data_IF_181625212781
#
_entry.id   IF_181625212781
#
_cell.length_a   1.000
_cell.length_b   1.000
_cell.length_c   1.000
_cell.angle_alpha   90.00
_cell.angle_beta   90.00
_cell.angle_gamma   90.00
#
_symmetry.space_group_name_H-M   'P 1'
#
loop_
_entity.id
_entity.type
_entity.pdbx_description
1 polymer ?
#
# COMPACT_ATOMS: atom_id res chain seq x y z
N UNK A 1 1.55 -6.41 -15.96
CA UNK A 1 1.68 -7.62 -14.56
C UNK A 1 0.52 -7.99 -13.52
N UNK A 2 -0.25 -6.56 -12.90
CA UNK A 2 -0.99 -7.46 -12.30
C UNK A 2 -2.18 -7.96 -12.56
N UNK A 3 -2.82 -7.33 -13.90
CA UNK A 3 -3.67 -7.65 -13.91
C UNK A 3 -3.69 -9.39 -14.46
N UNK A 4 -2.91 -9.58 -15.18
CA UNK A 4 -2.20 -10.80 -15.61
C UNK A 4 -2.14 -11.98 -14.23
N UNK A 5 -1.72 -11.72 -13.59
CA UNK A 5 -1.35 -12.57 -12.48
C UNK A 5 -2.70 -12.53 -11.91
N UNK A 6 -3.28 -11.60 -11.43
CA UNK A 6 -4.88 -12.20 -10.74
C UNK A 6 -5.78 -12.91 -11.85
N UNK A 7 -5.55 -12.87 -13.25
CA UNK A 7 -6.44 -13.88 -13.83
C UNK A 7 -5.74 -15.50 -14.02
N UNK A 8 -4.02 -15.17 -14.09
CA UNK A 8 -4.20 -16.42 -13.38
C UNK A 8 -3.99 -17.14 -12.21
N UNK A 9 -4.17 -16.88 -11.10
CA UNK A 9 -4.57 -17.09 -9.76
C UNK A 9 -5.87 -15.62 -9.21
N UNK A 10 -6.61 -16.61 -9.45
CA UNK A 10 -8.14 -15.84 -8.90
C UNK A 10 -8.15 -15.85 -7.56
N UNK A 11 -8.28 -14.80 -6.70
CA UNK A 11 -8.57 -14.48 -5.29
C UNK A 11 -6.71 -14.09 -4.72
N UNK A 12 -6.00 -14.18 -5.37
CA UNK A 12 -4.78 -13.35 -5.01
C UNK A 12 -4.91 -11.92 -4.84
N UNK A 13 -4.38 -11.66 -3.33
CA UNK A 13 -3.42 -10.73 -2.79
C UNK A 13 -2.30 -9.83 -3.22
N UNK A 14 -1.96 -8.45 -3.80
CA UNK A 14 -0.79 -8.12 -4.41
C UNK A 14 -0.67 -6.99 -3.65
N UNK A 15 0.78 -6.72 -3.06
CA UNK A 15 1.04 -5.66 -2.44
C UNK A 15 2.30 -5.03 -3.51
N UNK A 16 2.01 -3.79 -3.55
CA UNK A 16 3.09 -3.28 -4.85
C UNK A 16 4.09 -2.79 -3.44
N UNK A 17 5.39 -2.91 -3.52
CA UNK A 17 6.36 -2.25 -2.64
C UNK A 17 7.28 -1.23 -3.72
N UNK A 18 7.18 -0.03 -3.10
CA UNK A 18 7.69 1.23 -4.29
C UNK A 18 9.25 0.66 -4.50
N UNK A 19 9.81 1.57 -5.21
CA UNK A 19 11.24 1.69 -5.36
C UNK A 19 11.79 1.83 -3.65
N UNK A 20 13.03 1.97 -3.39
CA UNK A 20 14.20 2.26 -2.43
C UNK A 20 14.30 3.51 -2.88
N UNK A 21 15.16 5.02 -1.74
CA UNK A 21 16.12 5.82 -2.59
C UNK A 21 17.28 4.94 -3.15
N UNK A 22 17.39 5.70 -3.69
CA UNK A 22 18.97 5.25 -4.18
C UNK A 22 19.56 7.28 -4.50
N UNK A 23 21.14 6.99 -3.91
CA UNK A 23 21.73 8.31 -4.14
C UNK A 23 22.92 7.76 -5.16
N UNK A 24 22.64 9.18 -6.02
CA UNK A 24 23.61 9.52 -6.77
C UNK A 24 24.17 11.07 -6.74
N UNK A 25 25.45 10.85 -7.34
CA UNK A 25 26.50 12.07 -6.97
C UNK A 25 26.12 13.14 -7.98
N UNK A 26 25.65 14.07 -7.47
CA UNK A 26 25.28 15.32 -8.13
C UNK A 26 26.42 16.80 -7.71
N UNK A 27 27.66 17.23 -8.53
CA UNK A 27 28.54 17.55 -8.19
C UNK A 27 29.06 17.06 -7.21
N UNK A 28 29.30 17.49 -5.55
CA UNK A 28 30.24 16.95 -4.75
C UNK A 28 29.30 16.53 -3.41
N UNK A 29 28.19 16.42 -3.96
CA UNK A 29 27.00 15.90 -2.94
C UNK A 29 26.21 14.62 -3.65
N UNK A 30 26.28 13.75 -2.23
CA UNK A 30 24.95 12.71 -3.20
C UNK A 30 23.77 12.87 -2.42
N UNK A 31 22.79 13.15 -3.36
CA UNK A 31 21.52 13.53 -3.34
C UNK A 31 20.61 12.80 -4.21
N UNK A 32 19.35 12.33 -3.72
CA UNK A 32 18.18 11.09 -4.38
C UNK A 32 18.33 11.37 -5.67
N UNK A 33 18.34 9.90 -6.52
CA UNK A 33 18.48 10.39 -7.74
C UNK A 33 17.15 11.08 -8.33
N UNK A 34 16.98 11.61 -9.36
CA UNK A 34 15.79 12.50 -9.64
C UNK A 34 14.89 11.36 -10.10
N UNK A 35 15.15 10.12 -10.87
CA UNK A 35 14.28 9.00 -10.95
C UNK A 35 13.25 8.49 -9.89
N UNK A 36 13.89 8.65 -8.53
CA UNK A 36 13.00 7.88 -7.29
C UNK A 36 12.17 8.12 -7.13
N UNK A 37 11.86 9.38 -7.18
CA UNK A 37 9.84 10.42 -6.90
C UNK A 37 9.27 10.00 -7.97
N UNK A 38 9.68 10.28 -8.93
CA UNK A 38 8.65 10.03 -10.55
C UNK A 38 8.32 8.40 -10.23
N UNK A 39 9.45 7.67 -10.22
CA UNK A 39 8.89 5.91 -10.32
C UNK A 39 8.17 5.50 -9.22
N UNK A 40 8.26 6.21 -7.90
CA UNK A 40 7.70 5.65 -6.80
C UNK A 40 6.05 6.33 -7.19
N UNK A 41 5.93 7.52 -7.79
CA UNK A 41 4.31 8.17 -7.99
C UNK A 41 4.21 7.22 -9.11
N UNK A 42 4.51 6.50 -9.84
CA UNK A 42 4.27 5.73 -11.37
C UNK A 42 3.64 4.52 -10.58
N UNK A 43 4.53 4.17 -9.55
CA UNK A 43 4.15 3.04 -9.04
C UNK A 43 3.43 2.87 -8.17
N UNK A 44 2.46 3.75 -7.33
CA UNK A 44 1.61 4.24 -6.67
C UNK A 44 0.14 3.98 -7.40
N UNK A 45 0.55 5.15 -8.37
CA UNK A 45 -0.79 4.93 -9.55
C UNK A 45 -1.23 4.25 -9.95
N UNK A 46 -0.28 2.97 -10.65
CA UNK A 46 -0.41 1.49 -11.02
C UNK A 46 -1.12 0.22 -9.83
N UNK A 47 -0.75 0.55 -8.48
CA UNK A 47 -1.26 -0.12 -7.71
C UNK A 47 -2.07 0.24 -7.64
N UNK A 48 -3.00 1.16 -7.24
CA UNK A 48 -4.25 1.90 -7.25
C UNK A 48 -5.30 1.76 -8.50
N UNK A 49 -4.84 1.65 -9.47
CA UNK A 49 -5.46 1.49 -11.06
C UNK A 49 -5.85 -0.47 -10.82
N UNK A 50 -4.33 -1.19 -10.61
CA UNK A 50 -4.77 -2.35 -10.40
C UNK A 50 -5.46 -3.05 -9.07
N UNK A 51 -6.09 -2.46 -8.07
CA UNK A 51 -6.68 -2.33 -7.13
C UNK A 51 -5.32 -3.50 -6.34
N UNK A 52 -4.23 -3.66 -6.72
CA UNK A 52 -3.44 -3.99 -5.46
C UNK A 52 -3.02 -3.18 -4.39
N UNK A 53 -2.67 -3.37 -3.11
CA UNK A 53 -2.28 -2.86 -2.02
C UNK A 53 -0.74 -2.01 -2.30
N UNK A 54 -0.28 -1.08 -1.80
CA UNK A 54 1.01 -0.07 -1.62
C UNK A 54 1.52 -0.08 -0.54
N UNK A 55 2.96 -0.09 -0.53
CA UNK A 55 3.89 0.41 0.43
C UNK A 55 4.60 1.10 0.01
N UNK A 56 4.82 2.36 0.34
CA UNK A 56 5.89 3.43 0.06
C UNK A 56 7.12 3.00 1.22
N UNK A 57 7.92 2.54 0.50
CA UNK A 57 9.13 1.80 0.95
C UNK A 57 10.49 3.54 1.01
N UNK A 58 9.84 4.17 -0.28
CA UNK A 58 11.09 5.57 -0.36
C UNK A 58 10.77 6.04 1.36
N UNK A 59 9.71 6.54 0.89
CA UNK A 59 8.83 7.43 2.51
C UNK A 59 9.22 6.53 3.70
N UNK A 60 9.22 5.21 3.87
CA UNK A 60 9.64 4.76 5.38
C UNK A 60 10.80 4.43 5.53
N UNK A 61 11.83 4.40 4.48
CA UNK A 61 12.74 4.66 4.70
C UNK A 61 13.53 5.97 5.32
N UNK A 62 12.59 7.23 5.15
CA UNK A 62 12.61 8.70 5.28
C UNK A 62 13.12 9.51 4.51
N UNK A 63 12.77 9.33 3.15
CA UNK A 63 12.04 10.06 1.75
C UNK A 63 13.69 10.59 1.44
N UNK A 64 13.36 11.74 0.96
CA UNK A 64 14.86 12.15 -0.11
C UNK A 64 16.12 12.17 1.15
N UNK A 65 17.22 11.75 0.47
CA UNK A 65 18.52 11.80 1.19
C UNK A 65 18.65 10.77 1.79
N UNK A 66 17.69 9.55 2.04
CA UNK A 66 17.10 8.80 3.26
C UNK A 66 18.65 7.47 2.61
N UNK A 67 18.66 7.27 1.62
CA UNK A 67 20.19 6.16 1.14
C UNK A 67 21.25 6.85 1.40
N UNK A 68 21.79 8.08 1.08
CA UNK A 68 22.96 8.95 1.43
C UNK A 68 23.09 8.63 3.14
N UNK A 69 22.60 8.96 3.58
CA UNK A 69 22.20 8.85 5.30
C UNK A 69 22.74 7.88 5.56
N UNK A 70 21.38 6.37 5.06
CA UNK A 70 21.86 4.97 5.37
C UNK A 70 23.37 4.44 5.17
N UNK A 71 23.89 4.60 4.28
CA UNK A 71 25.33 4.36 3.66
C UNK A 71 26.03 4.92 4.52
N UNK A 72 26.39 6.54 5.14
CA UNK A 72 27.01 7.56 6.40
C UNK A 72 26.60 7.17 7.60
N UNK A 73 25.35 6.02 8.30
CA UNK A 73 25.26 6.55 9.31
C UNK A 73 26.30 5.33 10.06
N UNK A 74 26.42 5.52 11.63
CA UNK A 74 27.53 4.67 12.15
C UNK A 74 26.91 3.44 13.14
N UNK A 75 26.34 2.08 12.76
CA UNK A 75 27.10 1.57 11.67
C UNK A 75 26.03 1.46 10.45
N UNK A 76 26.45 1.56 9.44
CA UNK A 76 25.71 1.65 8.46
C UNK A 76 24.58 1.43 7.96
N UNK A 77 23.28 1.12 7.42
CA UNK A 77 22.35 0.33 6.79
C UNK A 77 22.57 0.19 5.43
N UNK A 78 23.31 0.79 4.36
CA UNK A 78 23.07 0.79 3.30
C UNK A 78 24.90 0.83 2.43
N UNK A 79 25.01 0.02 1.68
CA UNK A 79 26.63 -0.13 1.37
C UNK A 79 26.82 1.03 0.36
N UNK A 80 28.50 1.42 0.08
CA UNK A 80 28.98 2.90 -0.53
C UNK A 80 28.22 3.01 -2.13
N UNK A 81 28.02 1.82 -2.50
CA UNK A 81 27.07 2.14 -3.72
C UNK A 81 26.19 3.40 -3.63
N UNK A 82 25.49 3.47 -2.64
CA UNK A 82 24.62 4.37 -1.96
C UNK A 82 23.47 3.72 -2.95
N UNK A 83 22.80 2.42 -3.33
CA UNK A 83 21.96 1.64 -3.81
C UNK A 83 21.43 0.36 -3.02
N UNK A 84 22.19 -0.53 -2.00
CA UNK A 84 22.04 -1.28 -2.21
C UNK A 84 22.15 -1.72 -0.54
N UNK A 85 20.92 -2.11 -0.12
CA UNK A 85 21.56 -2.20 1.68
C UNK A 85 22.41 -3.30 1.96
N UNK A 86 23.21 -3.49 2.86
CA UNK A 86 23.38 -3.83 3.15
C UNK A 86 22.65 -5.22 4.53
N UNK A 87 23.24 -6.13 5.32
CA UNK A 87 22.25 -7.07 6.39
C UNK A 87 21.77 -6.25 7.09
N UNK A 88 21.81 -5.28 7.73
CA UNK A 88 21.23 -3.88 8.60
C UNK A 88 20.34 -3.37 8.08
N UNK A 89 20.30 -2.56 6.89
CA UNK A 89 19.55 -1.89 6.04
C UNK A 89 18.67 -3.41 5.45
N UNK A 90 18.77 -4.40 4.98
CA UNK A 90 17.61 -5.25 5.11
C UNK A 90 16.69 -5.84 6.29
N UNK A 91 17.39 -5.99 7.37
CA UNK A 91 16.81 -6.32 8.28
C UNK A 91 15.72 -4.68 9.24
N UNK A 92 16.03 -3.70 8.45
CA UNK A 92 15.23 -2.53 8.81
C UNK A 92 13.78 -2.54 8.06
N UNK A 93 14.20 -2.58 6.74
CA UNK A 93 13.72 -2.76 5.86
C UNK A 93 12.18 -3.61 5.79
N UNK A 94 12.76 -4.74 6.36
CA UNK A 94 11.96 -5.64 6.49
C UNK A 94 10.98 -5.58 7.84
N UNK A 95 11.73 -5.19 8.57
CA UNK A 95 10.88 -4.49 10.12
C UNK A 95 9.72 -3.44 9.64
N UNK A 96 9.84 -2.82 9.15
CA UNK A 96 9.53 -1.15 8.32
C UNK A 96 7.83 -1.88 7.52
N UNK A 97 7.98 -2.50 6.69
CA UNK A 97 7.30 -3.87 5.96
C UNK A 97 6.39 -4.60 7.03
N UNK A 98 7.10 -5.02 8.12
CA UNK A 98 6.04 -5.93 8.86
C UNK A 98 5.40 -4.54 9.56
N UNK A 99 5.67 -4.15 10.21
CA UNK A 99 4.89 -3.13 11.22
C UNK A 99 3.70 -2.15 10.08
N UNK A 100 3.80 -1.78 9.02
CA UNK A 100 3.02 -1.39 8.06
C UNK A 100 2.00 -2.93 7.91
N UNK A 101 1.90 -3.91 7.67
CA UNK A 101 1.30 -5.08 7.46
C UNK A 101 0.53 -5.13 8.83
N UNK A 102 1.09 -4.95 10.18
CA UNK A 102 0.32 -5.36 11.29
C UNK A 102 -0.87 -3.87 11.56
N UNK A 103 -0.19 -3.08 11.45
CA UNK A 103 -0.70 -1.81 11.20
C UNK A 103 -2.35 -1.81 10.44
N UNK A 104 -1.88 -1.82 9.70
CA UNK A 104 -2.96 -1.97 8.49
C UNK A 104 -4.37 -3.67 8.90
N UNK A 105 -3.57 -4.89 9.29
CA UNK A 105 -4.18 -5.90 9.82
C UNK A 105 -5.06 -5.39 11.15
N UNK A 106 -4.41 -4.66 12.15
CA UNK A 106 -5.28 -4.31 13.59
C UNK A 106 -6.36 -3.31 12.81
N UNK A 107 -6.25 -1.98 11.73
CA UNK A 107 -7.35 -1.31 10.88
C UNK A 107 -8.50 -2.37 10.40
N UNK A 108 -7.82 -3.20 9.79
CA UNK A 108 -8.88 -4.19 9.30
C UNK A 108 -9.45 -4.96 10.28
N UNK A 109 -9.44 -5.73 11.34
CA UNK A 109 -9.93 -5.92 12.35
C UNK A 109 -11.05 -5.28 13.10
N UNK A 110 -10.65 -3.87 12.86
CA UNK A 110 -11.79 -2.79 13.60
C UNK A 110 -12.35 -2.48 12.63
N UNK A 111 -12.33 -2.44 10.97
CA UNK A 111 -13.38 -2.17 10.48
C UNK A 111 -14.37 -3.42 10.12
N UNK A 112 -13.95 -4.27 10.09
CA UNK A 112 -14.90 -5.89 10.32
C UNK A 112 -16.06 -5.81 11.83
N UNK A 113 -15.27 -5.43 12.88
CA UNK A 113 -16.34 -4.84 14.05
C UNK A 113 -16.94 -4.27 13.79
N UNK A 114 -16.85 -3.14 13.20
CA UNK A 114 -18.05 -1.97 13.12
C UNK A 114 -18.88 -2.14 12.06
N UNK A 115 -18.87 -2.91 11.43
CA UNK A 115 -19.41 -3.60 10.25
C UNK A 115 -20.35 -4.67 10.30
N UNK A 116 -19.67 -5.23 11.62
CA UNK A 116 -20.96 -5.97 12.39
C UNK A 116 -22.05 -5.02 13.03
N UNK A 117 -21.87 -4.37 13.60
CA UNK A 117 -22.84 -3.26 14.69
C UNK A 117 -23.15 -2.60 13.94
N UNK A 118 -23.71 -2.36 12.60
CA UNK A 118 -24.21 -1.43 11.64
C UNK A 118 -25.84 -2.23 11.58
N UNK A 119 -26.84 -1.93 11.91
CA UNK A 119 -27.98 -2.75 11.90
C UNK A 119 -28.31 -2.99 10.72
N UNK A 120 -28.69 -4.05 9.91
CA UNK A 120 -29.27 -4.32 9.08
C UNK A 120 -29.90 -3.78 8.32
N UNK A 121 -30.76 -2.71 6.95
CA UNK A 121 -31.81 -1.89 6.92
C UNK A 121 -33.06 -2.55 7.08
N UNK A 122 -34.24 -2.19 7.63
CA UNK A 122 -35.58 -3.05 7.91
C UNK A 122 -36.08 -3.66 5.99
N UNK A 123 -36.07 -4.45 6.09
CA UNK A 123 -36.54 -5.43 4.70
C UNK A 123 -37.89 -4.77 4.91
N UNK A 124 -38.40 -3.88 3.85
CA UNK A 124 -39.72 -3.02 3.46
C UNK A 124 -40.37 -4.03 3.00
N UNK A 125 -41.22 -4.56 4.33
CA UNK A 125 -42.17 -5.71 3.62
C UNK A 125 -43.32 -5.12 2.48
N UNK A 126 -43.01 -5.75 1.76
CA UNK A 126 -44.50 -5.85 0.47
C UNK A 126 -45.48 -5.32 1.40
N UNK A 127 -46.43 -4.38 0.83
CA UNK A 127 -47.30 -4.34 1.14
C UNK A 127 -48.12 -4.59 0.38
N UNK A 128 -49.24 -5.56 0.25
CA UNK A 128 -50.48 -6.43 -0.35
C UNK A 128 -51.13 -5.66 -0.54
N UNK A 129 -51.38 -5.16 -2.12
CA UNK A 129 -52.48 -4.53 -2.22
C UNK A 129 -53.54 -5.43 -2.44
N UNK A 130 -54.41 -5.78 -1.78
CA UNK A 130 -55.71 -6.09 -1.90
C UNK A 130 -56.47 -5.06 -2.67
N UNK A 131 -56.66 -5.39 -4.16
CA UNK A 131 -57.65 -5.27 -4.68
C UNK A 131 -59.39 -4.99 -4.12
N UNK A 132 -60.06 -3.71 -4.14
CA UNK A 132 -61.65 -4.24 -3.61
C UNK A 132 -62.66 -3.78 -5.15
N UNK A 133 -63.01 -4.77 -5.81
CA UNK A 133 -63.71 -4.79 -6.68
C UNK A 133 -65.07 -4.01 -5.80
N UNK A 134 -65.21 -3.16 -6.61
CA UNK A 134 -66.78 -3.04 -6.18
C UNK A 134 -67.87 -2.49 -7.17
N UNK A 135 -68.39 -3.26 -7.51
CA UNK A 135 -69.56 -3.54 -8.77
C UNK A 135 -70.86 -2.16 -7.61
N UNK A 136 -71.19 -1.17 -8.83
CA UNK A 136 -72.78 -0.63 -9.15
C UNK A 136 -72.67 -0.25 -10.32
N UNK A 137 -73.56 -1.17 -10.98
CA UNK A 137 -74.90 -0.38 -11.54
C UNK A 137 -74.61 0.95 -12.19
#
# INVERSE_FOLDING_TARGET
>A
VVNHIKECFPGVTILVISTADKATKYELEMKTDSAVVPLTLAQRKYAVQSKAGYFNLYEAMGGEGSMAKWAEEVPPMANKDYTHFNYKGAQKVAGLLYDQIQTGYAQYKLMRKNKKVLPTKPTVDSVSSKNNTVNAQ
#
